data_IF_686520765681
#
_entry.id   IF_686520765681
#
_cell.length_a   1.000
_cell.length_b   1.000
_cell.length_c   1.000
_cell.angle_alpha   90.00
_cell.angle_beta   90.00
_cell.angle_gamma   90.00
#
_symmetry.space_group_name_H-M   'P 1'
#
loop_
_entity.id
_entity.type
_entity.pdbx_description
1 polymer ?
#
# COMPACT_ATOMS: atom_id res chain seq x y z
N UNK A 1 1.01 -11.28 -2.71
CA UNK A 1 0.92 -10.66 -1.35
C UNK A 1 -0.53 -11.38 -0.51
N UNK A 2 -0.04 -11.82 0.72
CA UNK A 2 -0.75 -12.62 1.30
C UNK A 2 -1.40 -12.19 2.40
N UNK A 3 -2.79 -12.75 3.02
CA UNK A 3 -3.13 -11.96 4.43
C UNK A 3 -2.30 -12.30 6.04
N UNK A 4 -2.24 -11.11 6.40
CA UNK A 4 -1.45 -11.26 7.36
C UNK A 4 0.21 -10.78 7.22
N UNK A 5 0.16 -10.59 5.73
CA UNK A 5 1.45 -9.66 5.91
C UNK A 5 1.45 -8.05 5.29
N UNK A 6 2.72 -7.67 6.02
CA UNK A 6 2.67 -6.58 6.50
C UNK A 6 3.96 -5.30 5.74
N UNK A 7 2.73 -4.29 5.08
CA UNK A 7 3.20 -3.63 4.04
C UNK A 7 3.91 -2.51 4.21
N UNK A 8 5.44 -1.60 4.45
CA UNK A 8 5.41 -0.44 4.90
C UNK A 8 4.89 0.61 3.22
N UNK A 9 4.23 1.74 3.57
CA UNK A 9 4.12 2.74 2.43
C UNK A 9 4.42 3.60 2.97
N UNK A 10 5.31 4.68 1.94
CA UNK A 10 6.10 5.53 2.33
C UNK A 10 5.46 6.70 0.71
N UNK A 11 5.30 7.88 1.13
CA UNK A 11 4.69 9.20 -0.28
C UNK A 11 5.72 9.93 0.42
N UNK A 12 7.54 9.85 -0.76
CA UNK A 12 8.19 10.92 -0.75
C UNK A 12 7.84 12.20 -0.75
N UNK A 13 8.42 13.36 0.54
CA UNK A 13 7.98 14.34 0.60
C UNK A 13 6.91 14.13 1.56
N UNK A 14 6.19 13.42 2.00
CA UNK A 14 4.78 13.07 3.04
C UNK A 14 4.93 12.00 4.23
N UNK A 15 6.13 12.64 4.95
CA UNK A 15 6.65 11.90 6.02
C UNK A 15 5.21 11.52 6.58
N UNK A 16 3.84 12.37 7.26
CA UNK A 16 2.71 12.14 7.30
C UNK A 16 2.04 10.91 6.87
N UNK A 17 2.49 10.70 5.87
CA UNK A 17 1.55 9.50 5.01
C UNK A 17 2.60 8.26 5.13
N UNK A 18 3.87 8.56 5.51
CA UNK A 18 4.37 7.52 6.00
C UNK A 18 4.08 6.44 7.23
N UNK A 19 3.23 4.96 7.00
CA UNK A 19 2.83 4.13 7.70
C UNK A 19 3.02 2.81 7.05
N UNK A 20 3.00 1.87 8.32
CA UNK A 20 2.94 0.47 7.64
C UNK A 20 1.41 -0.19 7.98
N UNK A 21 0.92 -0.86 6.89
CA UNK A 21 -0.58 -1.44 6.79
C UNK A 21 -0.37 -2.92 6.87
N UNK A 22 -1.34 -3.68 6.92
CA UNK A 22 -1.50 -4.54 7.38
C UNK A 22 -2.74 -5.96 6.19
N UNK A 23 -2.19 -6.46 5.27
CA UNK A 23 -3.18 -6.56 4.23
C UNK A 23 -4.47 -7.66 5.39
N UNK A 24 -5.15 -7.45 4.82
CA UNK A 24 -7.05 -7.35 5.71
C UNK A 24 -7.22 -8.87 5.49
N UNK A 25 -7.29 -9.76 6.02
CA UNK A 25 -8.01 -10.84 5.80
C UNK A 25 -9.08 -11.12 4.23
N UNK A 26 -9.48 -10.14 4.24
CA UNK A 26 -10.15 -10.34 2.66
C UNK A 26 -9.47 -10.19 1.51
N UNK A 27 -8.34 -9.70 2.28
CA UNK A 27 -6.94 -9.24 0.71
C UNK A 27 -6.67 -7.89 0.60
N UNK A 28 -7.25 -6.99 1.46
CA UNK A 28 -6.99 -5.36 0.91
C UNK A 28 -6.20 -4.79 2.01
N UNK A 29 -5.66 -3.50 1.53
CA UNK A 29 -5.20 -2.80 2.44
C UNK A 29 -5.63 -1.45 2.45
N UNK A 30 -5.60 -0.81 3.89
CA UNK A 30 -5.95 0.25 3.75
C UNK A 30 -5.46 1.85 3.81
N UNK A 31 -5.83 2.42 3.14
CA UNK A 31 -4.51 3.71 3.47
C UNK A 31 -5.53 4.94 2.83
N UNK A 32 -4.89 6.21 3.95
CA UNK A 32 -5.20 7.56 3.91
C UNK A 32 -5.75 7.72 2.82
N UNK A 33 -6.51 8.41 2.13
CA UNK A 33 -7.19 9.29 0.53
C UNK A 33 -6.61 8.27 -0.05
N UNK A 34 -6.41 7.10 -0.48
CA UNK A 34 -6.32 6.51 -1.57
C UNK A 34 -7.23 5.27 -0.93
N UNK A 35 -7.81 4.98 0.61
CA UNK A 35 -8.98 4.01 0.74
C UNK A 35 -8.73 2.83 0.62
N UNK A 36 -9.32 2.47 0.54
CA UNK A 36 -9.35 0.45 0.49
C UNK A 36 -8.81 -0.19 -1.11
N UNK A 37 -7.77 -0.87 -1.23
CA UNK A 37 -7.11 -1.18 -2.20
C UNK A 37 -6.53 -2.76 -2.19
N UNK A 38 -7.09 -3.25 -3.35
CA UNK A 38 -7.27 -4.79 -3.33
C UNK A 38 -5.37 -4.96 -3.31
N UNK A 39 -5.03 -5.78 -2.43
CA UNK A 39 -3.12 -5.76 -2.41
C UNK A 39 -3.32 -7.18 -2.91
N UNK A 40 -4.26 -8.41 -2.68
CA UNK A 40 -4.35 -9.94 -3.10
C UNK A 40 -4.05 -10.02 -4.07
N UNK A 41 -3.16 -11.38 -4.73
CA UNK A 41 -3.02 -11.37 -5.56
C UNK A 41 -1.90 -10.62 -7.05
N UNK A 42 -2.53 -8.99 -5.99
CA UNK A 42 -1.36 -8.07 -7.28
C UNK A 42 0.40 -7.89 -6.51
N UNK A 43 1.02 -7.42 -7.83
CA UNK A 43 2.41 -7.16 -7.06
C UNK A 43 2.82 -6.28 -6.73
N UNK A 44 3.43 -6.01 -5.84
CA UNK A 44 4.03 -4.41 -4.92
C UNK A 44 3.75 -3.14 -5.95
N UNK A 45 4.36 -3.83 -7.20
CA UNK A 45 4.10 -2.90 -8.15
C UNK A 45 2.92 -2.37 -9.11
N UNK A 46 1.65 -3.31 -8.93
CA UNK A 46 0.55 -3.13 -9.36
C UNK A 46 -0.38 -2.15 -8.69
N UNK A 47 0.37 -2.52 -6.85
CA UNK A 47 -0.30 -1.65 -5.53
C UNK A 47 -0.03 -0.87 -5.60
N UNK A 48 1.49 -0.59 -5.74
CA UNK A 48 1.75 1.33 -5.94
C UNK A 48 1.30 2.30 -7.30
N UNK A 49 1.18 1.30 -8.27
CA UNK A 49 0.65 2.20 -9.33
C UNK A 49 -1.02 2.59 -9.00
N UNK A 50 -1.48 1.56 -8.44
CA UNK A 50 -3.38 1.83 -8.37
C UNK A 50 -3.36 3.72 -6.61
N UNK A 51 -2.08 2.97 -5.89
CA UNK A 51 -2.27 3.84 -4.73
C UNK A 51 -1.83 5.51 -5.38
N UNK A 52 -0.86 5.32 -6.64
CA UNK A 52 -0.51 6.40 -7.31
C UNK A 52 -1.49 7.25 -7.55
N UNK A 53 -2.26 6.73 -8.68
CA UNK A 53 -3.78 7.17 -9.09
C UNK A 53 -4.54 7.32 -8.06
N UNK A 54 -4.54 6.71 -7.63
CA UNK A 54 -5.97 7.13 -6.27
C UNK A 54 -5.44 8.89 -4.86
N UNK A 55 -3.84 8.76 -4.94
CA UNK A 55 -3.17 9.95 -4.20
C UNK A 55 -3.07 11.05 -5.26
N UNK A 56 -3.36 10.63 -6.92
CA UNK A 56 -3.11 11.73 -7.76
C UNK A 56 -4.43 12.84 -7.50
N UNK A 57 -5.67 12.53 -7.11
CA UNK A 57 -6.39 13.18 -6.63
C UNK A 57 -6.44 13.96 -5.94
N UNK A 58 -5.63 13.82 -4.96
CA UNK A 58 -5.36 14.65 -3.73
C UNK A 58 -4.27 15.50 -4.33
N UNK A 59 -2.83 14.98 -4.77
CA UNK A 59 -1.13 15.44 -3.98
C UNK A 59 -0.61 15.33 -5.79
N UNK A 60 -0.38 16.38 -6.18
CA UNK A 60 0.41 16.33 -7.60
C UNK A 60 1.60 15.53 -7.44
N UNK A 61 1.65 14.57 -8.42
CA UNK A 61 3.07 13.80 -8.79
C UNK A 61 3.29 13.01 -7.25
N UNK A 62 2.52 12.26 -6.71
CA UNK A 62 2.87 11.63 -5.16
C UNK A 62 3.84 10.46 -5.80
N UNK A 63 4.85 10.54 -5.47
CA UNK A 63 6.17 9.35 -5.04
C UNK A 63 5.31 8.27 -4.36
N UNK A 64 5.34 7.36 -4.62
CA UNK A 64 4.62 6.26 -3.49
C UNK A 64 5.49 4.98 -3.81
N UNK A 65 6.47 4.84 -2.46
CA UNK A 65 6.84 3.58 -2.56
C UNK A 65 5.99 2.30 -1.57
N UNK A 66 6.05 1.07 -1.90
CA UNK A 66 5.39 0.14 -1.16
C UNK A 66 6.67 -0.80 -1.14
N UNK A 67 6.69 -1.22 0.01
CA UNK A 67 8.09 -2.06 0.75
C UNK A 67 7.39 -3.53 1.74
N UNK A 68 7.47 -4.39 1.52
CA UNK A 68 7.04 -5.54 2.08
C UNK A 68 8.13 -5.99 3.73
N UNK A 69 7.41 -5.19 4.48
CA UNK A 69 8.51 -5.42 6.00
C UNK A 69 8.13 -6.73 6.61
N UNK A 70 7.08 -7.22 6.32
CA UNK A 70 6.97 -8.79 6.98
C UNK A 70 6.25 -9.53 5.80
N UNK A 71 6.47 -10.42 5.74
CA UNK A 71 6.13 -12.04 4.96
C UNK A 71 5.65 -12.95 6.37
N UNK A 72 4.25 -12.73 6.71
CA UNK A 72 3.61 -13.92 7.83
C UNK A 72 3.04 -14.59 7.25
N UNK A 73 2.49 -14.49 5.55
CA UNK A 73 1.51 -15.68 5.40
C UNK A 73 1.89 -16.69 4.26
N UNK A 74 3.47 -16.68 4.76
CA UNK A 74 4.27 -17.60 3.48
C UNK A 74 4.30 -19.28 4.39
N UNK A 75 3.42 -19.69 5.00
CA UNK A 75 3.24 -20.74 5.70
C UNK A 75 2.12 -21.89 5.72
#
# INVERSE_FOLDING_TARGET
LNAGDMLSISVWNEDALQKEVVILPDGTISFPLAGQINAKDKTVVEVETELKEKLSEYISDPVVNVTVNRVSGNT
#
